data_IF_598475464278
#
_entry.id   IF_598475464278
#
_cell.length_a   1.000
_cell.length_b   1.000
_cell.length_c   1.000
_cell.angle_alpha   90.00
_cell.angle_beta   90.00
_cell.angle_gamma   90.00
#
_symmetry.space_group_name_H-M   'P 1'
#
loop_
_entity.id
_entity.type
_entity.pdbx_description
1 polymer ?
#
# COMPACT_ATOMS: atom_id res chain seq x y z
N UNK A 1 12.84 -28.89 17.87
CA UNK A 1 14.31 -27.55 17.54
C UNK A 1 13.35 -26.34 17.61
N UNK A 2 13.93 -25.89 17.94
CA UNK A 2 14.09 -24.15 17.44
C UNK A 2 14.82 -23.56 16.19
N UNK A 3 14.95 -23.95 15.30
CA UNK A 3 16.06 -23.66 14.05
C UNK A 3 16.42 -22.31 14.30
N UNK A 4 17.43 -21.91 15.00
CA UNK A 4 17.79 -20.53 15.58
C UNK A 4 18.87 -20.30 14.22
N UNK A 5 18.54 -20.01 13.12
CA UNK A 5 19.20 -19.50 11.56
C UNK A 5 20.26 -18.07 12.74
N UNK A 6 21.20 -17.87 11.71
CA UNK A 6 22.43 -17.31 12.49
C UNK A 6 21.86 -15.91 12.03
N UNK A 7 21.74 -15.12 12.90
CA UNK A 7 21.70 -13.27 12.44
C UNK A 7 23.11 -13.14 11.35
N UNK A 8 22.43 -13.65 10.07
CA UNK A 8 22.85 -11.96 9.26
C UNK A 8 22.26 -10.72 9.57
N UNK A 9 22.76 -9.85 9.87
CA UNK A 9 21.23 -8.16 9.89
C UNK A 9 21.37 -8.22 9.15
N UNK A 10 19.75 -8.94 8.36
CA UNK A 10 19.39 -8.46 6.86
C UNK A 10 18.60 -7.22 7.51
N UNK A 11 19.05 -6.30 6.98
CA UNK A 11 18.11 -4.72 7.22
C UNK A 11 16.68 -5.13 6.53
N UNK A 12 16.18 -5.58 7.90
CA UNK A 12 14.62 -6.10 7.89
C UNK A 12 13.79 -5.17 6.92
N UNK A 13 14.09 -4.29 7.52
CA UNK A 13 13.34 -2.70 7.33
C UNK A 13 13.47 -2.33 5.62
N UNK A 14 14.85 -2.34 4.80
CA UNK A 14 14.86 -2.45 3.70
C UNK A 14 13.76 -3.24 3.13
N UNK A 15 14.05 -4.10 2.71
CA UNK A 15 13.24 -5.42 2.61
C UNK A 15 11.35 -4.96 2.85
N UNK A 16 10.96 -4.40 3.91
CA UNK A 16 9.46 -4.23 3.95
C UNK A 16 9.33 -2.90 3.76
N UNK A 17 10.43 -2.02 3.51
CA UNK A 17 9.93 -0.81 2.64
C UNK A 17 9.75 -0.87 0.81
N UNK A 18 10.79 -1.87 0.46
CA UNK A 18 10.31 -2.36 -0.35
C UNK A 18 9.07 -3.29 -0.90
N UNK A 19 9.04 -3.99 -0.11
CA UNK A 19 7.59 -4.54 -0.16
C UNK A 19 6.16 -3.73 0.17
N UNK A 20 6.31 -2.90 0.54
CA UNK A 20 5.24 -1.74 0.33
C UNK A 20 5.38 -1.09 -0.70
N UNK A 21 6.33 -0.69 -1.22
CA UNK A 21 6.03 0.47 -2.67
C UNK A 21 6.13 -0.72 -3.96
N UNK A 22 6.62 -2.31 -3.82
CA UNK A 22 5.76 -2.52 -4.64
C UNK A 22 4.69 -3.55 -4.56
N UNK A 23 3.59 -3.45 -3.32
CA UNK A 23 2.62 -3.15 -3.06
C UNK A 23 1.83 -2.36 -3.46
N UNK A 24 2.22 -1.09 -3.32
CA UNK A 24 1.46 -0.10 -4.04
C UNK A 24 1.13 0.12 -5.13
N UNK A 25 2.73 -0.49 -6.03
CA UNK A 25 2.78 0.03 -7.76
C UNK A 25 1.61 -0.77 -8.16
N UNK A 26 1.95 -2.35 -8.07
CA UNK A 26 1.13 -3.15 -8.69
C UNK A 26 -0.48 -3.32 -8.38
N UNK A 27 -0.70 -2.57 -6.84
CA UNK A 27 -2.32 -2.36 -6.96
C UNK A 27 -2.90 -1.20 -7.49
N UNK A 28 -1.78 0.19 -7.68
CA UNK A 28 -1.95 0.99 -8.55
C UNK A 28 -2.59 0.78 -9.88
N UNK A 29 -1.24 -0.09 -10.51
CA UNK A 29 -1.21 -0.09 -12.01
C UNK A 29 -2.90 -1.40 -11.86
N UNK A 30 -2.39 -2.13 -11.03
CA UNK A 30 -4.50 -3.15 -10.96
C UNK A 30 -5.25 -2.18 -11.78
N UNK A 31 -5.21 -0.97 -10.79
CA UNK A 31 -7.00 0.01 -10.35
C UNK A 31 -6.90 0.74 -11.35
N UNK A 32 -5.94 1.38 -11.93
CA UNK A 32 -5.43 2.93 -13.11
C UNK A 32 -5.23 2.36 -14.22
N UNK A 33 -4.14 1.47 -14.55
CA UNK A 33 -3.16 0.77 -15.78
C UNK A 33 -2.46 2.12 -15.99
N UNK A 34 -1.89 2.78 -14.67
CA UNK A 34 -0.90 3.42 -14.99
C UNK A 34 0.24 3.48 -14.35
N UNK A 35 1.60 4.36 -14.50
CA UNK A 35 3.29 3.87 -13.63
C UNK A 35 3.57 5.28 -13.16
N UNK A 36 2.37 6.17 -12.16
CA UNK A 36 2.57 6.85 -11.40
C UNK A 36 3.70 7.09 -10.50
N UNK A 37 4.55 8.17 -10.00
CA UNK A 37 5.11 8.26 -9.20
C UNK A 37 4.75 8.09 -7.51
N UNK A 38 5.60 7.58 -7.16
CA UNK A 38 4.96 6.79 -5.33
C UNK A 38 4.21 7.78 -4.47
N UNK A 39 4.86 9.01 -4.45
CA UNK A 39 4.09 10.14 -3.84
C UNK A 39 2.48 10.02 -4.16
N UNK A 40 2.48 10.44 -5.54
CA UNK A 40 0.90 10.04 -6.08
C UNK A 40 -0.18 8.98 -5.94
N UNK A 41 0.89 7.73 -6.20
CA UNK A 41 0.18 6.51 -5.43
C UNK A 41 -0.32 6.52 -4.30
N UNK A 42 0.55 7.07 -3.38
CA UNK A 42 0.41 7.28 -2.36
C UNK A 42 -0.60 7.90 -1.30
N UNK A 43 -1.10 9.26 -2.18
CA UNK A 43 -1.92 10.25 -2.25
C UNK A 43 -3.54 9.26 -2.73
N UNK A 44 -3.33 8.58 -3.86
CA UNK A 44 -4.34 7.94 -4.39
C UNK A 44 -4.98 6.96 -3.18
N UNK A 45 -4.23 5.92 -2.28
CA UNK A 45 -4.43 4.82 -1.43
C UNK A 45 -4.95 5.59 -0.17
N UNK A 46 -4.29 7.04 -0.12
CA UNK A 46 -4.87 7.55 1.48
C UNK A 46 -6.47 7.89 1.06
N UNK A 47 -6.86 8.53 -0.26
CA UNK A 47 -8.07 8.99 -0.81
C UNK A 47 -8.87 7.51 -0.69
N UNK A 48 -8.35 6.36 -0.69
CA UNK A 48 -9.54 5.33 -0.26
C UNK A 48 -9.54 5.11 0.84
N UNK A 49 -9.15 5.45 1.91
CA UNK A 49 -9.45 5.44 3.43
C UNK A 49 -10.84 6.42 4.10
N UNK A 50 -11.19 5.33 4.53
CA UNK A 50 -12.67 5.88 5.52
C UNK A 50 -11.92 7.44 6.03
N UNK A 51 -13.26 8.28 6.79
CA UNK A 51 -12.38 9.41 6.78
C UNK A 51 -11.68 9.08 8.41
N UNK A 52 -12.47 7.88 9.10
CA UNK A 52 -11.92 7.65 10.58
C UNK A 52 -10.30 6.97 10.49
N UNK A 53 -9.84 6.57 9.24
CA UNK A 53 -9.09 5.79 8.90
C UNK A 53 -7.87 6.32 7.91
N UNK A 54 -8.35 7.84 7.87
CA UNK A 54 -7.20 8.82 6.77
C UNK A 54 -6.59 9.15 7.55
N UNK A 55 -6.56 9.74 8.77
CA UNK A 55 -5.05 10.41 9.31
C UNK A 55 -4.05 9.17 9.96
N UNK A 56 -4.71 7.84 9.82
CA UNK A 56 -3.90 6.66 10.55
C UNK A 56 -3.03 6.28 9.17
N UNK A 57 -3.83 6.54 8.03
CA UNK A 57 -2.79 5.94 6.59
C UNK A 57 -1.42 7.21 6.46
N UNK A 58 -2.51 8.56 6.34
CA UNK A 58 -1.49 9.44 6.71
C UNK A 58 -0.17 9.53 7.09
N UNK A 59 -0.33 9.07 8.63
CA UNK A 59 0.81 9.10 9.20
C UNK A 59 1.60 7.44 8.69
N UNK A 60 1.20 6.77 8.30
CA UNK A 60 1.84 5.67 8.11
C UNK A 60 2.48 5.86 6.66
N UNK A 61 1.57 6.01 6.02
CA UNK A 61 2.77 6.57 4.75
C UNK A 61 3.72 7.84 4.27
N UNK A 62 3.32 8.87 5.79
CA UNK A 62 4.86 9.67 6.03
C UNK A 62 5.76 9.34 6.12
N UNK A 63 5.52 8.09 7.43
CA UNK A 63 6.78 7.67 7.98
C UNK A 63 7.55 6.62 6.96
N UNK A 64 6.66 5.92 6.12
CA UNK A 64 6.73 5.31 4.94
C UNK A 64 7.60 6.00 3.76
N UNK A 65 7.60 7.13 3.38
CA UNK A 65 8.53 8.16 3.04
C UNK A 65 9.52 8.26 3.59
N UNK A 66 9.24 8.95 4.32
CA UNK A 66 10.90 9.26 5.69
C UNK A 66 12.01 7.92 5.54
N UNK A 67 11.47 6.93 5.82
CA UNK A 67 12.32 5.35 6.60
C UNK A 67 12.72 4.87 4.67
N UNK A 68 12.47 5.59 3.73
CA UNK A 68 12.60 5.53 2.22
C UNK A 68 14.32 6.08 2.43
N UNK A 69 13.87 7.34 2.19
CA UNK A 69 15.23 8.63 2.22
C UNK A 69 16.51 8.13 3.48
N UNK A 70 16.21 7.36 4.33
CA UNK A 70 17.05 7.06 6.13
C UNK A 70 16.03 5.94 6.15
N UNK A 71 16.61 5.07 6.01
CA UNK A 71 16.36 3.51 6.45
C UNK A 71 16.87 3.19 7.85
N UNK A 72 15.95 3.27 8.95
CA UNK A 72 16.29 3.51 10.20
C UNK A 72 15.41 2.32 10.80
N UNK A 73 15.95 1.56 11.90
CA UNK A 73 14.90 0.17 12.38
C UNK A 73 13.92 0.78 13.26
N UNK A 74 12.47 0.97 13.04
CA UNK A 74 11.16 1.35 13.65
C UNK A 74 10.68 0.30 13.52
N UNK A 75 10.60 -0.48 14.92
CA UNK A 75 9.93 -1.69 15.24
C UNK A 75 8.45 -1.47 15.24
N UNK A 76 7.73 -0.41 15.78
CA UNK A 76 6.65 -0.08 15.26
C UNK A 76 5.84 -0.13 13.89
N UNK A 77 6.39 0.63 13.23
CA UNK A 77 6.72 0.61 11.52
C UNK A 77 6.27 -0.48 11.22
N UNK A 78 7.46 -1.22 11.67
CA UNK A 78 7.62 -2.92 10.59
C UNK A 78 6.81 -3.71 11.23
N UNK A 79 6.26 -3.75 12.78
CA UNK A 79 5.02 -4.67 12.69
C UNK A 79 3.55 -4.69 12.03
N UNK A 80 3.68 -2.88 12.01
CA UNK A 80 2.31 -2.60 11.20
C UNK A 80 2.24 -2.77 9.89
N UNK A 81 3.41 -3.05 8.94
CA UNK A 81 3.63 -3.26 7.71
C UNK A 81 2.87 -4.15 7.01
N UNK A 82 2.75 -5.20 7.44
CA UNK A 82 2.00 -6.79 6.74
C UNK A 82 0.72 -6.41 6.83
N UNK A 83 0.35 -5.44 7.91
CA UNK A 83 -1.37 -4.97 7.76
C UNK A 83 -1.47 -4.57 7.03
N UNK A 84 -0.51 -3.38 6.81
CA UNK A 84 -0.52 -2.11 5.66
C UNK A 84 -0.80 -2.91 3.83
N UNK A 85 0.09 -3.91 4.10
CA UNK A 85 0.04 -4.08 2.47
C UNK A 85 -1.29 -5.04 2.20
N UNK A 86 -2.02 -5.95 2.97
CA UNK A 86 -2.95 -6.64 3.25
C UNK A 86 -4.21 -5.79 3.24
N UNK A 87 -3.80 -4.09 3.74
CA UNK A 87 -4.85 -3.65 3.40
C UNK A 87 -4.90 -2.42 1.89
N UNK A 88 -3.56 -2.21 1.69
CA UNK A 88 -3.35 -1.59 0.16
C UNK A 88 -4.05 -3.04 -1.00
N UNK A 89 -3.56 -3.99 -1.21
CA UNK A 89 -4.26 -5.21 -1.80
C UNK A 89 -5.72 -4.93 -1.78
N UNK A 90 -6.51 -5.35 -0.46
CA UNK A 90 -7.64 -5.18 -0.40
C UNK A 90 -8.71 -3.97 -0.82
N UNK A 91 -8.23 -2.66 -1.05
CA UNK A 91 -8.22 -1.90 -1.05
C UNK A 91 -8.40 -1.79 -2.77
N UNK A 92 -7.40 -2.18 -3.44
CA UNK A 92 -7.50 -2.38 -4.57
C UNK A 92 -8.46 -2.99 -5.51
N UNK A 93 -8.44 -4.18 -4.53
CA UNK A 93 -9.45 -5.10 -5.58
C UNK A 93 -11.11 -4.54 -5.05
N UNK A 94 -11.60 -3.82 -3.75
CA UNK A 94 -13.09 -2.92 -3.74
C UNK A 94 -12.80 -2.29 -4.74
N UNK A 95 -11.79 -1.41 -4.91
CA UNK A 95 -11.66 0.41 -5.90
C UNK A 95 -11.99 -0.82 -7.45
N UNK A 96 -11.32 -1.47 -7.98
CA UNK A 96 -11.49 -1.92 -9.34
C UNK A 96 -12.99 -2.65 -9.78
N UNK A 97 -13.43 -3.26 -8.15
CA UNK A 97 -14.60 -4.01 -8.20
C UNK A 97 -15.46 -3.43 -8.94
N UNK A 98 -15.65 -2.03 -7.77
CA UNK A 98 -16.37 -0.85 -8.24
C UNK A 98 -16.85 -0.28 -9.30
N UNK A 99 -15.70 0.29 -9.78
CA UNK A 99 -15.19 0.89 -11.10
C UNK A 99 -15.89 -0.09 -12.67
N UNK A 100 -15.45 -1.24 -12.20
CA UNK A 100 -16.08 -2.41 -13.25
C UNK A 100 -17.35 -2.29 -13.33
N UNK A 101 -18.17 -2.47 -12.16
CA UNK A 101 -19.82 -2.07 -11.94
C UNK A 101 -20.45 -1.38 -12.43
N UNK A 102 -20.14 -0.30 -12.09
CA UNK A 102 -20.26 1.28 -12.30
C UNK A 102 -20.02 1.84 -14.05
N UNK A 103 -18.78 0.81 -14.71
CA UNK A 103 -18.67 0.93 -15.97
C UNK A 103 -19.68 -0.13 -16.68
N UNK A 104 -19.89 -0.75 -16.57
CA UNK A 104 -21.12 -2.02 -16.77
C UNK A 104 -22.44 -1.15 -16.37
N UNK A 105 -22.77 -0.59 -15.75
CA UNK A 105 -24.53 0.19 -15.03
C UNK A 105 -24.19 1.25 -16.23
N UNK A 106 -23.81 2.39 -16.64
CA UNK A 106 -23.09 3.15 -18.18
C UNK A 106 -23.54 2.70 -19.33
N UNK A 107 -23.18 0.97 -19.63
CA UNK A 107 -23.36 0.78 -20.77
C UNK A 107 -24.60 0.29 -21.19
N UNK A 108 -25.90 0.27 -20.20
CA UNK A 108 -27.00 -0.69 -20.16
C UNK A 108 -28.11 0.82 -20.33
N UNK A 109 -27.56 2.34 -19.66
CA UNK A 109 -28.94 3.25 -19.97
C UNK A 109 -28.83 3.82 -21.31
N UNK A 110 -29.91 3.57 -21.96
CA UNK A 110 -29.71 3.85 -23.16
C UNK A 110 -29.66 6.00 -23.28
N UNK A 111 -28.82 6.20 -24.32
CA UNK A 111 -28.29 7.99 -24.02
C UNK A 111 -29.78 8.44 -25.25
#
# INVERSE_FOLDING_TARGET
ALLIAPKKELNSIKYQLEAIKWSLKASNYYCYEDSESLDKIVERFISFEIPKQKVKAERFYSKFLELRKNPINDLKFMIFSPIRILRIHLKAIIFRKLTKRKASQKSFLPT
#
